data_IF_759205072582
#
_entry.id   IF_759205072582
#
_cell.length_a   1.000
_cell.length_b   1.000
_cell.length_c   1.000
_cell.angle_alpha   90.00
_cell.angle_beta   90.00
_cell.angle_gamma   90.00
#
_symmetry.space_group_name_H-M   'P 1'
#
loop_
_entity.id
_entity.type
_entity.pdbx_description
1 polymer ?
#
# COMPACT_ATOMS: atom_id res chain seq x y z
N UNK A 1 -19.03 -45.12 -20.42
CA UNK A 1 -17.90 -44.49 -19.11
C UNK A 1 -17.84 -42.73 -19.25
N UNK A 2 -18.68 -41.52 -18.33
CA UNK A 2 -18.54 -40.36 -18.71
C UNK A 2 -17.93 -39.69 -17.34
N UNK A 3 -16.01 -39.64 -17.53
CA UNK A 3 -15.78 -38.27 -16.54
C UNK A 3 -16.24 -37.37 -16.40
N UNK A 4 -16.88 -37.10 -15.35
CA UNK A 4 -17.42 -35.74 -14.74
C UNK A 4 -15.98 -35.25 -14.34
N UNK A 5 -15.27 -34.46 -15.04
CA UNK A 5 -14.38 -33.10 -14.42
C UNK A 5 -15.54 -32.45 -13.43
N UNK A 6 -14.75 -32.61 -12.36
CA UNK A 6 -15.30 -31.65 -10.90
C UNK A 6 -14.00 -30.60 -11.59
N UNK A 7 -15.11 -29.45 -11.53
CA UNK A 7 -14.18 -28.12 -11.75
C UNK A 7 -13.98 -27.71 -10.10
N UNK A 8 -13.00 -28.11 -9.99
CA UNK A 8 -12.53 -27.50 -8.56
C UNK A 8 -12.71 -25.87 -8.72
N UNK A 9 -13.17 -25.43 -7.53
CA UNK A 9 -13.98 -24.24 -7.28
C UNK A 9 -13.02 -23.38 -7.10
N UNK A 10 -11.81 -22.94 -7.47
CA UNK A 10 -10.64 -22.59 -6.98
C UNK A 10 -11.09 -21.24 -6.45
N UNK A 11 -10.41 -21.19 -5.37
CA UNK A 11 -10.40 -19.84 -4.21
C UNK A 11 -9.28 -19.15 -4.83
N UNK A 12 -9.65 -17.87 -5.55
CA UNK A 12 -9.32 -16.87 -6.09
C UNK A 12 -8.05 -16.34 -4.75
N UNK A 13 -7.05 -17.31 -5.01
CA UNK A 13 -6.19 -17.07 -3.82
C UNK A 13 -5.42 -15.49 -4.16
N UNK A 14 -5.66 -14.37 -3.51
CA UNK A 14 -5.31 -13.21 -3.78
C UNK A 14 -3.57 -13.48 -4.27
N UNK A 15 -2.76 -13.59 -5.03
CA UNK A 15 -1.50 -13.53 -5.49
C UNK A 15 -0.90 -12.53 -4.34
N UNK A 16 0.35 -13.18 -4.02
CA UNK A 16 1.29 -11.75 -2.74
C UNK A 16 1.60 -10.58 -3.41
N UNK A 17 1.39 -9.41 -3.34
CA UNK A 17 1.33 -8.16 -3.50
C UNK A 17 2.88 -7.46 -3.43
N UNK A 18 3.20 -6.29 -4.26
CA UNK A 18 4.88 -5.60 -4.21
C UNK A 18 4.63 -4.65 -4.09
N UNK A 19 4.77 -3.38 -3.38
CA UNK A 19 4.97 -2.11 -3.80
C UNK A 19 6.52 -1.90 -4.27
N UNK A 20 6.41 -1.52 -5.34
CA UNK A 20 7.85 -1.22 -5.92
C UNK A 20 8.77 -0.06 -5.48
N UNK A 21 8.73 0.56 -4.91
CA UNK A 21 9.18 1.23 -4.02
C UNK A 21 10.36 0.71 -3.16
N UNK A 22 10.02 -0.89 -2.64
CA UNK A 22 10.68 -1.64 -2.44
C UNK A 22 12.40 -1.63 -3.18
N UNK A 23 12.40 -2.24 -4.80
CA UNK A 23 13.26 -2.25 -5.41
C UNK A 23 13.07 -0.68 -6.27
N UNK A 24 13.10 0.48 -5.77
CA UNK A 24 12.95 1.46 -6.75
C UNK A 24 14.29 2.23 -7.51
N UNK A 25 15.91 1.83 -6.86
CA UNK A 25 16.74 1.57 -7.40
C UNK A 25 17.21 0.89 -8.68
N UNK A 26 16.94 -0.35 -8.37
CA UNK A 26 16.78 -1.32 -9.67
C UNK A 26 15.69 -0.78 -10.86
N UNK A 27 14.39 -0.56 -10.55
CA UNK A 27 13.77 0.00 -11.48
C UNK A 27 14.24 0.94 -11.81
N UNK A 28 14.58 2.25 -11.45
CA UNK A 28 15.19 3.45 -11.99
C UNK A 28 16.30 3.13 -13.42
N UNK A 29 17.37 1.64 -13.13
CA UNK A 29 18.34 1.15 -13.47
C UNK A 29 17.34 0.51 -14.81
N UNK A 30 16.75 -0.39 -14.64
CA UNK A 30 16.29 -1.45 -15.55
C UNK A 30 14.53 -1.80 -14.99
N UNK A 31 13.90 -1.41 -15.49
CA UNK A 31 12.11 -1.36 -15.38
C UNK A 31 12.08 -2.94 -15.74
N UNK A 32 12.28 -3.04 -17.45
CA UNK A 32 11.87 -4.76 -17.66
C UNK A 32 12.29 -5.82 -16.88
N UNK A 33 13.95 -5.72 -16.79
CA UNK A 33 14.84 -6.72 -15.92
C UNK A 33 13.99 -6.91 -14.61
N UNK A 34 13.48 -5.39 -14.05
CA UNK A 34 13.54 -5.54 -12.83
C UNK A 34 12.01 -6.22 -12.13
N UNK A 35 10.88 -5.82 -13.33
CA UNK A 35 9.61 -6.45 -13.26
C UNK A 35 9.62 -8.00 -13.74
N UNK A 36 10.39 -8.69 -14.63
CA UNK A 36 11.60 -10.22 -14.62
C UNK A 36 11.32 -11.01 -13.65
N UNK A 37 12.23 -10.01 -13.37
CA UNK A 37 12.88 -11.12 -11.44
C UNK A 37 11.71 -10.88 -10.56
N UNK A 38 10.74 -10.17 -10.37
CA UNK A 38 9.75 -10.01 -9.60
C UNK A 38 8.68 -10.91 -10.02
N UNK A 39 8.36 -10.94 -11.24
CA UNK A 39 7.59 -12.21 -11.48
C UNK A 39 7.89 -13.48 -11.37
N UNK A 40 9.49 -13.80 -11.76
CA UNK A 40 9.91 -14.79 -11.43
C UNK A 40 9.80 -15.03 -9.85
N UNK A 41 9.98 -14.35 -8.90
CA UNK A 41 9.75 -15.16 -7.46
C UNK A 41 8.22 -15.32 -7.15
N UNK A 42 7.74 -14.70 -7.82
CA UNK A 42 6.03 -15.22 -7.51
C UNK A 42 5.21 -14.32 -7.53
N UNK A 43 5.31 -12.88 -7.12
CA UNK A 43 4.69 -11.94 -7.05
C UNK A 43 3.96 -11.40 -8.20
N UNK A 44 2.27 -11.28 -8.00
CA UNK A 44 1.53 -11.07 -9.10
C UNK A 44 0.89 -9.80 -8.85
N UNK A 45 0.79 -9.21 -7.90
CA UNK A 45 -0.32 -7.63 -7.73
C UNK A 45 1.22 -6.52 -7.69
N UNK A 46 0.82 -5.63 -8.28
CA UNK A 46 1.64 -4.17 -7.97
C UNK A 46 1.34 -3.20 -7.64
N UNK A 47 1.68 -2.61 -6.53
CA UNK A 47 1.66 -1.13 -6.58
C UNK A 47 2.87 -0.62 -6.79
N UNK A 48 2.60 0.78 -7.72
CA UNK A 48 3.28 1.59 -8.08
C UNK A 48 3.73 2.56 -7.27
N UNK A 49 5.51 3.38 -7.31
CA UNK A 49 5.95 4.43 -6.64
C UNK A 49 6.31 4.93 -7.45
N UNK A 50 5.92 5.23 -9.00
CA UNK A 50 6.67 6.53 -9.38
C UNK A 50 5.39 6.56 -10.63
N UNK A 51 4.95 8.04 -10.68
CA UNK A 51 4.03 8.78 -11.74
C UNK A 51 4.97 9.63 -11.97
N UNK A 52 5.10 10.45 -13.19
CA UNK A 52 5.64 11.49 -13.76
C UNK A 52 4.86 11.93 -14.98
N UNK A 53 4.08 12.96 -14.81
CA UNK A 53 3.71 13.77 -16.18
C UNK A 53 2.89 13.08 -16.88
N UNK A 54 1.97 12.19 -16.32
CA UNK A 54 1.68 11.17 -16.92
C UNK A 54 1.82 9.78 -17.77
N UNK A 55 3.16 9.62 -16.86
CA UNK A 55 3.40 8.47 -17.18
C UNK A 55 4.01 7.26 -15.98
N UNK A 56 4.41 5.85 -15.93
CA UNK A 56 5.13 5.47 -14.87
C UNK A 56 5.93 4.52 -15.22
N UNK A 57 7.25 5.04 -14.48
CA UNK A 57 8.13 4.39 -15.16
C UNK A 57 8.90 5.01 -16.30
N UNK A 58 8.72 5.88 -16.70
CA UNK A 58 9.01 6.67 -17.85
C UNK A 58 7.82 6.03 -19.06
N UNK A 59 6.83 4.56 -19.06
CA UNK A 59 6.07 4.78 -20.02
C UNK A 59 4.68 5.27 -20.30
N UNK A 60 4.47 5.48 -20.78
CA UNK A 60 2.80 5.15 -21.31
C UNK A 60 2.00 4.99 -20.33
N UNK A 61 0.67 4.67 -19.53
CA UNK A 61 -0.25 4.37 -18.97
C UNK A 61 -0.66 2.08 -19.41
N UNK A 62 -0.75 2.44 -20.80
CA UNK A 62 -0.66 1.25 -21.99
C UNK A 62 0.26 0.65 -22.58
N UNK A 63 1.53 1.36 -22.09
CA UNK A 63 3.09 0.01 -22.80
C UNK A 63 3.21 -0.07 -21.00
N UNK A 64 3.04 -0.11 -19.85
CA UNK A 64 3.25 -0.15 -18.63
C UNK A 64 2.31 -1.11 -18.45
N UNK A 65 1.82 -1.12 -18.18
CA UNK A 65 0.09 -2.16 -18.18
C UNK A 65 0.45 -3.25 -19.17
N UNK A 66 0.97 -3.20 -20.25
CA UNK A 66 1.20 -3.87 -21.09
C UNK A 66 1.96 -4.75 -20.98
N UNK A 67 3.39 -4.06 -20.09
CA UNK A 67 4.43 -4.79 -19.83
C UNK A 67 4.38 -5.89 -18.80
N UNK A 68 3.64 -5.36 -17.73
CA UNK A 68 3.15 -6.20 -17.06
C UNK A 68 2.21 -7.36 -16.88
N UNK A 69 1.47 -6.97 -17.78
CA UNK A 69 0.54 -7.73 -17.97
C UNK A 69 1.09 -8.95 -18.74
N UNK A 70 1.59 -8.72 -19.57
CA UNK A 70 2.87 -9.56 -20.40
C UNK A 70 3.65 -11.00 -19.37
N UNK A 71 3.80 -10.49 -18.32
CA UNK A 71 4.26 -11.02 -16.94
C UNK A 71 3.48 -12.04 -15.82
N UNK A 72 2.57 -12.12 -16.67
CA UNK A 72 1.57 -12.56 -15.67
C UNK A 72 1.30 -11.85 -14.49
N UNK A 73 1.54 -10.19 -14.36
CA UNK A 73 1.11 -9.59 -12.86
C UNK A 73 -0.24 -8.62 -13.58
N UNK A 74 -0.73 -8.44 -12.43
CA UNK A 74 -1.72 -7.12 -12.23
C UNK A 74 -1.27 -5.68 -11.85
N UNK A 75 -1.61 -4.69 -12.38
CA UNK A 75 -1.29 -3.09 -11.78
C UNK A 75 -2.52 -2.70 -10.75
N UNK A 76 -2.15 -3.09 -9.61
CA UNK A 76 -3.80 -2.81 -8.54
C UNK A 76 -3.64 -1.50 -8.27
N UNK A 77 -3.04 -0.72 -7.33
CA UNK A 77 -2.51 0.23 -7.13
C UNK A 77 -1.56 0.95 -7.52
N UNK A 78 -1.46 2.56 -6.68
CA UNK A 78 0.01 3.15 -6.93
C UNK A 78 -0.11 4.51 -5.99
N UNK A 79 0.73 4.27 -5.36
CA UNK A 79 1.45 5.49 -4.39
C UNK A 79 1.69 6.21 -5.41
N UNK A 80 0.91 7.82 -5.08
CA UNK A 80 1.30 9.18 -6.08
C UNK A 80 1.36 10.32 -5.46
N UNK A 81 2.75 10.11 -5.80
CA UNK A 81 3.03 11.49 -4.75
C UNK A 81 3.84 12.63 -6.27
N UNK A 82 2.80 13.25 -6.46
CA UNK A 82 3.41 14.26 -7.14
C UNK A 82 3.67 15.90 -6.60
N UNK A 83 4.68 16.20 -6.82
CA UNK A 83 5.81 17.38 -5.89
C UNK A 83 5.47 16.81 -4.50
N UNK A 84 5.82 17.81 -3.32
CA UNK A 84 5.66 18.26 -2.22
C UNK A 84 4.10 18.19 -1.66
N UNK A 85 2.88 18.49 -2.68
CA UNK A 85 1.54 18.41 -2.51
C UNK A 85 1.14 17.17 -2.38
N UNK A 86 1.58 16.36 -3.06
CA UNK A 86 0.90 15.10 -3.69
C UNK A 86 -0.09 15.28 -4.31
N UNK A 87 -1.84 14.32 -4.41
CA UNK A 87 -2.67 14.69 -4.80
C UNK A 87 -3.52 15.64 -4.33
N UNK A 88 -3.86 16.85 -5.06
CA UNK A 88 -4.34 17.96 -5.12
C UNK A 88 -5.43 18.37 -5.75
N UNK A 89 -7.08 18.93 -5.45
CA UNK A 89 -7.65 19.47 -6.14
C UNK A 89 -7.44 19.96 -7.55
N UNK A 90 -6.43 20.50 -7.97
CA UNK A 90 -5.94 21.10 -9.06
C UNK A 90 -5.51 20.08 -10.06
N UNK A 91 -5.15 18.64 -9.55
CA UNK A 91 -4.28 18.05 -10.44
C UNK A 91 -5.01 16.86 -10.67
N UNK A 92 -6.51 16.43 -9.40
CA UNK A 92 -6.75 15.53 -9.65
C UNK A 92 -7.66 15.06 -10.51
N UNK A 93 -8.07 15.49 -11.33
CA UNK A 93 -8.55 14.95 -12.52
C UNK A 93 -7.94 14.24 -13.65
N UNK A 94 -6.71 15.15 -13.48
CA UNK A 94 -5.20 14.50 -14.59
C UNK A 94 -4.79 13.35 -14.09
N UNK A 95 -4.71 12.66 -12.96
CA UNK A 95 -4.62 11.92 -12.06
C UNK A 95 -5.55 10.76 -12.34
N UNK A 96 -6.82 11.01 -12.16
CA UNK A 96 -7.86 10.14 -12.53
C UNK A 96 -7.95 9.66 -13.49
N UNK A 97 -7.32 10.92 -14.48
CA UNK A 97 -8.08 10.23 -15.98
C UNK A 97 -6.14 8.81 -16.18
N UNK A 98 -5.34 9.32 -15.93
CA UNK A 98 -3.84 8.58 -16.54
C UNK A 98 -4.05 7.60 -15.55
N UNK A 99 -4.97 7.64 -13.99
CA UNK A 99 -4.80 6.31 -13.46
C UNK A 99 -6.17 4.96 -13.68
N UNK A 100 -6.88 5.57 -14.55
CA UNK A 100 -7.98 5.02 -15.03
C UNK A 100 -7.26 4.41 -16.43
N UNK A 101 -6.48 4.69 -17.34
CA UNK A 101 -6.02 4.76 -18.62
C UNK A 101 -5.00 3.36 -18.28
N UNK A 102 -4.14 3.52 -16.87
CA UNK A 102 -3.51 2.11 -16.64
C UNK A 102 -4.42 1.37 -16.21
N UNK A 103 -5.48 1.41 -15.55
CA UNK A 103 -6.49 0.35 -15.35
C UNK A 103 -6.33 -0.19 -13.74
N UNK A 104 -5.54 1.23 -12.73
CA UNK A 104 -5.73 0.22 -11.30
C UNK A 104 -6.90 0.91 -10.70
N UNK A 105 -6.92 -0.15 -9.44
CA UNK A 105 -8.42 -0.06 -8.38
C UNK A 105 -8.31 0.98 -7.84
N UNK A 106 -7.09 1.48 -7.58
CA UNK A 106 -6.90 2.16 -6.32
C UNK A 106 -5.64 3.14 -6.90
N UNK A 107 -5.65 4.35 -6.29
CA UNK A 107 -4.95 5.57 -6.02
C UNK A 107 -4.28 5.89 -4.70
N UNK A 108 -3.89 6.25 -4.39
CA UNK A 108 -3.11 6.10 -2.96
C UNK A 108 -1.92 7.03 -2.90
N UNK A 109 -2.55 8.15 -1.61
CA UNK A 109 -1.86 9.30 -1.33
C UNK A 109 -0.56 8.48 -0.44
N UNK A 110 0.82 8.68 -0.38
CA UNK A 110 1.27 8.17 0.73
C UNK A 110 2.07 8.80 1.90
N UNK A 111 1.95 10.04 2.01
CA UNK A 111 2.56 11.07 2.47
C UNK A 111 2.13 12.14 2.63
N UNK A 112 2.50 12.59 4.23
CA UNK A 112 2.36 14.72 3.98
C UNK A 112 3.25 14.49 5.03
N UNK A 113 3.68 15.83 4.11
CA UNK A 113 4.83 17.06 4.47
C UNK A 113 4.85 17.04 5.93
N UNK A 114 6.19 17.19 6.10
CA UNK A 114 6.59 17.30 7.77
C UNK A 114 5.96 18.85 7.97
N UNK A 115 6.09 19.77 7.51
CA UNK A 115 5.24 21.44 7.59
C UNK A 115 4.06 21.29 7.42
N UNK A 116 3.55 19.78 6.98
CA UNK A 116 1.79 20.12 6.73
C UNK A 116 1.54 19.21 8.33
N UNK A 117 2.28 18.42 9.46
CA UNK A 117 1.59 17.45 9.68
C UNK A 117 1.20 18.46 11.06
N UNK A 118 0.19 19.33 11.26
CA UNK A 118 -0.35 19.71 11.95
C UNK A 118 -2.22 19.62 12.22
N UNK A 119 -2.48 20.06 13.25
CA UNK A 119 -4.27 20.23 13.36
C UNK A 119 -5.14 20.55 12.33
N UNK A 120 -4.44 21.99 12.17
CA UNK A 120 -5.12 22.81 10.55
C UNK A 120 -5.07 22.66 9.13
N UNK A 121 -3.60 22.53 8.87
CA UNK A 121 -3.26 21.32 7.92
C UNK A 121 -3.95 19.97 7.69
N UNK A 122 -4.28 19.29 8.58
CA UNK A 122 -4.58 17.98 8.48
C UNK A 122 -6.11 18.29 7.62
N UNK A 123 -6.24 18.67 8.74
CA UNK A 123 -8.50 18.55 8.37
C UNK A 123 -8.62 19.54 7.06
N UNK A 124 -7.48 20.53 6.60
CA UNK A 124 -7.96 21.41 5.27
C UNK A 124 -7.59 20.11 4.27
N UNK A 125 -6.33 19.31 4.43
CA UNK A 125 -6.21 18.65 3.47
C UNK A 125 -6.96 17.44 3.33
N UNK A 126 -7.78 16.63 4.16
CA UNK A 126 -8.79 15.94 4.60
C UNK A 126 -9.78 16.25 3.54
N UNK A 127 -10.45 17.49 4.21
CA UNK A 127 -11.52 18.34 3.07
C UNK A 127 -11.51 18.10 1.70
N UNK A 128 -9.95 18.76 1.15
CA UNK A 128 -9.48 18.78 -0.11
C UNK A 128 -9.53 17.27 -0.44
N UNK A 129 -8.98 16.00 0.19
CA UNK A 129 -9.31 15.10 -0.48
C UNK A 129 -10.44 14.05 -0.42
N UNK A 130 -11.35 14.63 0.36
CA UNK A 130 -12.99 14.29 0.10
C UNK A 130 -13.15 14.29 -1.53
N UNK A 131 -13.04 15.86 -1.37
CA UNK A 131 -13.61 16.09 -2.95
C UNK A 131 -12.36 15.93 -4.16
N UNK A 132 -11.39 15.27 -3.79
CA UNK A 132 -10.45 14.33 -4.95
C UNK A 132 -11.22 12.71 -5.05
N UNK A 133 -11.79 12.20 -3.54
CA UNK A 133 -12.23 11.33 -3.48
C UNK A 133 -13.22 10.94 -4.58
N UNK A 134 -14.60 12.12 -4.51
CA UNK A 134 -15.24 11.95 -5.51
C UNK A 134 -14.55 12.11 -7.10
N UNK A 135 -14.08 12.71 -7.49
CA UNK A 135 -13.20 12.76 -8.94
C UNK A 135 -12.58 11.61 -9.00
N UNK A 136 -11.66 10.74 -8.23
CA UNK A 136 -11.50 9.29 -8.13
C UNK A 136 -12.59 8.37 -8.74
N UNK A 137 -13.46 8.53 -7.77
CA UNK A 137 -14.76 7.65 -8.02
C UNK A 137 -15.45 7.56 -9.30
N UNK A 138 -15.86 9.05 -9.29
CA UNK A 138 -16.08 9.14 -11.36
C UNK A 138 -15.03 8.84 -12.17
N UNK A 139 -14.49 8.24 -11.77
CA UNK A 139 -13.46 7.38 -12.71
C UNK A 139 -13.06 6.39 -12.88
N UNK A 140 -14.02 5.69 -11.43
CA UNK A 140 -13.48 4.37 -11.40
C UNK A 140 -12.45 3.96 -10.42
N UNK A 141 -12.26 4.46 -9.98
CA UNK A 141 -11.10 4.57 -8.62
C UNK A 141 -11.21 4.80 -7.26
N UNK A 142 -11.04 3.91 -6.89
CA UNK A 142 -10.95 4.45 -4.97
C UNK A 142 -9.73 5.42 -4.52
N UNK A 143 -10.16 5.95 -4.18
CA UNK A 143 -8.87 7.07 -3.42
C UNK A 143 -8.53 6.64 -2.06
N UNK A 144 -7.47 6.41 -1.74
CA UNK A 144 -6.86 6.05 -0.57
C UNK A 144 -5.65 6.78 0.24
N UNK A 145 -5.32 6.19 1.36
CA UNK A 145 -4.83 6.99 2.34
C UNK A 145 -3.57 5.93 3.30
N UNK A 146 -2.82 6.09 2.83
CA UNK A 146 -1.00 5.23 3.15
C UNK A 146 -0.73 5.64 4.59
N UNK A 147 -0.99 5.12 6.18
CA UNK A 147 -0.39 6.10 7.06
C UNK A 147 1.17 5.54 7.26
N UNK A 148 1.76 6.41 8.16
CA UNK A 148 2.95 6.54 8.77
C UNK A 148 3.07 6.21 10.18
N UNK A 149 4.44 6.64 10.99
CA UNK A 149 4.12 6.37 12.66
C UNK A 149 3.65 7.73 12.77
N UNK A 150 3.56 9.26 11.98
CA UNK A 150 3.41 10.55 12.52
C UNK A 150 2.27 10.57 12.62
N UNK A 151 1.01 10.06 12.54
CA UNK A 151 -0.10 10.16 12.18
C UNK A 151 -1.05 9.77 13.70
N UNK A 152 -0.22 9.09 14.23
CA UNK A 152 -0.60 8.61 15.71
C UNK A 152 0.35 9.47 16.74
N UNK A 153 1.05 11.00 16.19
CA UNK A 153 1.38 11.45 17.26
C UNK A 153 0.89 12.16 18.54
N UNK A 154 0.53 12.28 19.43
CA UNK A 154 -0.42 13.10 20.37
C UNK A 154 -0.12 14.53 20.37
N UNK A 155 -0.81 15.62 19.58
CA UNK A 155 -0.95 16.92 19.36
C UNK A 155 -1.87 17.54 20.40
N UNK A 156 -1.12 18.25 21.70
CA UNK A 156 -1.96 18.94 22.53
C UNK A 156 -3.52 18.01 23.06
N UNK A 157 -3.41 16.64 23.20
CA UNK A 157 -4.37 15.74 23.32
C UNK A 157 -5.29 15.43 22.18
N UNK A 158 -4.85 15.62 21.00
CA UNK A 158 -5.56 15.08 20.29
C UNK A 158 -4.49 13.86 19.15
N UNK A 159 -4.99 12.95 18.80
CA UNK A 159 -4.34 11.75 18.14
C UNK A 159 -4.31 11.80 16.83
N UNK A 160 -4.26 12.44 15.82
CA UNK A 160 -4.39 13.24 14.45
C UNK A 160 -5.60 12.10 13.46
N UNK A 161 -4.43 10.40 13.72
CA UNK A 161 -5.15 9.40 12.65
C UNK A 161 -6.37 8.90 13.74
N UNK A 162 -6.95 8.83 15.07
CA UNK A 162 -8.34 8.77 15.51
C UNK A 162 -9.24 9.86 15.53
N UNK A 163 -8.90 11.08 15.78
CA UNK A 163 -9.39 12.63 16.08
C UNK A 163 -9.51 13.02 15.28
N UNK A 164 -8.73 13.19 13.69
CA UNK A 164 -9.06 13.69 12.45
C UNK A 164 -9.29 12.98 11.25
N UNK A 165 -8.05 11.92 11.13
CA UNK A 165 -8.20 11.16 9.60
C UNK A 165 -9.56 9.98 9.61
N UNK A 166 -9.47 9.43 10.71
CA UNK A 166 -10.95 8.52 10.59
C UNK A 166 -12.22 8.87 10.76
N UNK A 167 -12.54 10.13 11.51
CA UNK A 167 -13.80 10.64 11.43
C UNK A 167 -13.67 11.76 10.47
N UNK A 168 -13.03 12.76 9.60
CA UNK A 168 -13.35 13.20 8.75
C UNK A 168 -12.93 12.84 7.22
N UNK A 169 -12.38 11.52 7.30
CA UNK A 169 -12.28 11.41 5.95
C UNK A 169 -13.92 10.38 5.61
N UNK A 170 -14.55 10.84 4.52
CA UNK A 170 -15.77 9.86 4.00
C UNK A 170 -15.20 8.49 3.63
N UNK A 171 -15.93 7.29 4.35
CA UNK A 171 -15.56 6.00 4.21
C UNK A 171 -16.22 5.66 2.76
N UNK A 172 -16.97 6.66 2.16
CA UNK A 172 -17.45 6.13 0.92
C UNK A 172 -16.06 6.33 -0.39
N UNK A 173 -15.73 7.52 0.10
CA UNK A 173 -15.15 8.08 -0.79
C UNK A 173 -13.37 7.58 -0.52
N UNK A 174 -13.03 7.38 0.78
CA UNK A 174 -11.56 7.47 1.00
C UNK A 174 -10.83 6.31 1.53
N UNK A 175 -10.24 4.89 1.34
CA UNK A 175 -10.22 3.85 2.12
C UNK A 175 -8.56 3.67 2.97
N UNK A 176 -8.56 2.96 4.24
CA UNK A 176 -7.03 2.95 4.33
C UNK A 176 -6.29 2.29 4.02
N UNK A 177 -5.30 2.10 3.59
CA UNK A 177 -4.38 1.54 3.51
C UNK A 177 -3.24 1.29 4.46
N UNK A 178 -2.93 0.30 5.55
CA UNK A 178 -2.59 0.26 6.48
C UNK A 178 -1.26 0.00 6.47
N UNK A 179 -0.44 0.52 6.91
CA UNK A 179 0.83 0.19 7.29
C UNK A 179 0.88 -0.78 8.44
N UNK A 180 1.59 -1.64 8.19
CA UNK A 180 1.52 -2.62 9.92
C UNK A 180 2.65 -2.44 10.36
N UNK A 181 3.68 -2.10 10.07
CA UNK A 181 4.94 -1.76 10.71
C UNK A 181 4.76 -0.42 11.13
N UNK A 182 4.66 0.32 10.64
CA UNK A 182 4.69 1.66 11.25
C UNK A 182 2.93 2.53 12.27
N UNK A 183 2.20 1.52 12.21
CA UNK A 183 1.11 1.08 13.23
C UNK A 183 1.63 0.88 14.32
N UNK A 184 2.38 -0.30 14.53
CA UNK A 184 2.90 -1.34 15.02
C UNK A 184 3.94 -0.61 15.92
N UNK A 185 5.07 0.33 14.88
CA UNK A 185 5.95 1.23 15.28
C UNK A 185 5.30 2.46 16.48
N UNK A 186 4.29 3.06 16.32
CA UNK A 186 3.33 3.61 16.94
C UNK A 186 2.62 2.96 17.90
N UNK A 187 3.08 1.68 18.44
CA UNK A 187 2.49 1.34 19.49
C UNK A 187 1.18 0.71 19.19
N UNK A 188 0.58 1.00 18.27
CA UNK A 188 -0.93 0.42 17.56
C UNK A 188 -1.23 -0.64 17.47
N UNK A 189 -2.17 -1.57 18.15
CA UNK A 189 -2.11 -2.93 18.06
C UNK A 189 -3.55 -2.83 16.53
N UNK A 190 -2.98 -3.23 15.42
CA UNK A 190 -4.03 -3.50 13.71
C UNK A 190 -5.03 -4.44 14.08
N UNK A 191 -4.98 -5.14 14.88
CA UNK A 191 -6.40 -5.91 15.12
C UNK A 191 -7.58 -5.04 16.08
N UNK A 192 -7.08 -4.34 16.89
CA UNK A 192 -8.26 -3.47 17.47
C UNK A 192 -8.08 -2.26 16.91
N UNK A 193 -7.38 -1.92 15.79
CA UNK A 193 -7.77 -0.73 14.97
C UNK A 193 -8.46 -1.57 13.78
N UNK A 194 -9.34 -2.24 13.40
CA UNK A 194 -9.60 -3.17 12.57
C UNK A 194 -10.99 -3.07 13.00
N UNK A 195 -10.94 -3.73 14.82
CA UNK A 195 -12.39 -3.89 15.33
C UNK A 195 -12.59 -2.49 15.86
N UNK A 196 -12.20 -1.23 15.85
CA UNK A 196 -12.66 0.07 15.89
C UNK A 196 -13.44 0.38 14.96
N UNK A 197 -12.64 0.03 13.54
CA UNK A 197 -13.12 0.64 12.11
C UNK A 197 -13.32 -0.21 11.27
N UNK A 198 -14.73 -1.31 11.16
CA UNK A 198 -14.34 -2.42 10.25
C UNK A 198 -14.79 -2.14 8.70
N UNK A 199 -14.04 -2.49 7.91
CA UNK A 199 -14.38 -2.52 6.60
C UNK A 199 -13.50 -1.17 5.96
N UNK A 200 -12.59 -0.23 7.04
CA UNK A 200 -11.75 0.57 6.18
C UNK A 200 -10.71 0.43 5.68
N UNK A 201 -10.14 -0.78 6.00
CA UNK A 201 -8.89 -1.40 5.46
C UNK A 201 -8.56 -1.99 4.62
N UNK A 202 -9.10 -1.36 3.25
CA UNK A 202 -9.32 -2.54 1.89
C UNK A 202 -7.37 -3.00 1.60
N UNK A 203 -6.71 -1.94 1.56
CA UNK A 203 -5.14 -2.43 1.33
C UNK A 203 -4.41 -2.15 2.96
N UNK A 204 -2.79 -3.46 2.52
CA UNK A 204 -2.16 -3.79 3.74
C UNK A 204 -0.93 -3.67 3.36
N UNK A 205 -0.26 -3.06 4.05
CA UNK A 205 1.38 -3.04 3.53
C UNK A 205 2.29 -3.92 4.70
N UNK A 206 2.53 -4.84 4.13
CA UNK A 206 3.06 -5.88 5.10
C UNK A 206 4.78 -6.03 4.67
N UNK A 207 5.18 -5.13 5.60
CA UNK A 207 6.31 -4.67 6.31
C UNK A 207 6.98 -5.19 8.04
N UNK A 208 7.79 -5.47 7.98
CA UNK A 208 8.38 -6.44 9.29
C UNK A 208 9.01 -5.80 9.70
N UNK A 209 9.40 -6.11 11.32
CA UNK A 209 10.45 -5.37 11.99
C UNK A 209 11.24 -6.17 12.99
N UNK A 210 12.98 -6.38 12.98
CA UNK A 210 13.75 -7.05 13.61
C UNK A 210 13.44 -6.76 15.60
N UNK A 211 13.36 -5.71 15.70
CA UNK A 211 13.02 -5.69 16.81
C UNK A 211 11.51 -4.51 17.55
N UNK A 212 11.11 -4.68 18.29
CA UNK A 212 9.86 -4.00 19.17
C UNK A 212 10.21 -2.92 20.12
N UNK A 213 10.69 -1.87 19.57
CA UNK A 213 11.02 -0.77 21.17
C UNK A 213 9.61 0.04 21.45
N UNK A 214 9.38 0.45 22.20
CA UNK A 214 8.25 1.56 23.02
C UNK A 214 8.21 2.31 21.66
N UNK A 215 6.91 3.17 21.54
CA UNK A 215 6.23 3.80 20.68
C UNK A 215 7.03 4.80 19.75
N UNK A 216 7.66 4.57 18.22
CA UNK A 216 8.31 4.92 18.32
C UNK A 216 8.08 6.03 16.97
N UNK A 217 8.58 7.43 16.92
CA UNK A 217 7.68 8.39 16.01
C UNK A 217 8.79 8.91 14.63
N UNK A 218 9.78 8.58 15.00
CA UNK A 218 10.91 9.07 13.80
C UNK A 218 10.90 7.87 12.49
N UNK A 219 10.47 8.60 11.46
CA UNK A 219 10.13 7.66 10.27
C UNK A 219 11.77 7.29 9.53
N UNK A 220 12.44 7.87 10.05
CA UNK A 220 13.92 7.69 9.38
C UNK A 220 15.18 6.50 10.23
N UNK A 221 14.58 5.64 11.04
CA UNK A 221 14.90 4.83 12.18
C UNK A 221 14.78 3.55 11.79
N UNK A 222 13.84 3.12 10.78
CA UNK A 222 13.10 2.02 10.43
C UNK A 222 14.50 0.82 10.39
N UNK A 223 13.82 -0.22 11.38
CA UNK A 223 14.83 -1.73 11.28
C UNK A 223 13.96 -2.51 10.68
N UNK A 224 13.98 -2.94 9.41
CA UNK A 224 12.36 -3.62 8.53
C UNK A 224 13.57 -5.07 8.72
N UNK A 225 12.76 -5.63 8.84
CA UNK A 225 13.02 -7.05 8.20
C UNK A 225 12.46 -7.59 7.00
N UNK A 226 12.86 -8.63 6.43
CA UNK A 226 12.31 -9.49 5.78
C UNK A 226 10.47 -9.94 6.01
N UNK A 227 9.66 -10.01 5.55
CA UNK A 227 8.36 -10.49 5.69
C UNK A 227 8.45 -12.09 6.52
N UNK A 228 8.03 -12.25 7.88
CA UNK A 228 8.12 -13.37 8.56
C UNK A 228 9.47 -13.85 9.21
N UNK A 229 10.53 -12.87 9.29
CA UNK A 229 11.82 -12.91 10.27
C UNK A 229 12.04 -12.33 10.99
N UNK A 230 11.04 -11.47 11.19
CA UNK A 230 10.53 -10.14 12.08
C UNK A 230 10.25 -10.77 13.50
N UNK A 231 8.86 -9.52 14.22
CA UNK A 231 8.39 -9.78 15.28
C UNK A 231 6.92 -9.58 15.18
N UNK A 232 6.54 -8.79 14.34
CA UNK A 232 5.24 -8.64 13.42
C UNK A 232 4.55 -10.22 13.71
N UNK A 233 3.28 -10.34 14.27
CA UNK A 233 2.28 -11.61 14.37
C UNK A 233 1.21 -11.01 13.10
N UNK A 234 2.35 -11.47 11.77
CA UNK A 234 1.06 -11.58 10.57
C UNK A 234 0.04 -12.79 10.58
N UNK A 235 0.14 -13.70 11.37
CA UNK A 235 -0.82 -14.74 11.26
C UNK A 235 -2.22 -14.09 11.97
N UNK A 236 -1.76 -13.55 13.02
CA UNK A 236 -2.70 -13.54 13.98
C UNK A 236 -3.94 -11.98 12.74
N UNK A 237 -2.85 -11.11 12.25
CA UNK A 237 -3.45 -9.85 11.92
C UNK A 237 -4.24 -10.16 10.96
N UNK A 238 -3.64 -11.70 9.89
CA UNK A 238 -4.42 -11.88 8.81
C UNK A 238 -5.87 -12.37 8.96
N UNK A 239 -5.42 -13.59 10.26
CA UNK A 239 -6.92 -14.11 10.75
C UNK A 239 -8.00 -12.59 10.97
N UNK A 240 -7.80 -11.37 10.96
CA UNK A 240 -8.80 -10.63 11.67
C UNK A 240 -9.13 -9.63 9.99
N UNK A 241 -8.63 -10.02 8.45
CA UNK A 241 -8.58 -9.34 7.56
C UNK A 241 -10.13 -9.76 6.86
N UNK A 242 -11.08 -9.74 7.28
CA UNK A 242 -12.32 -9.98 7.01
C UNK A 242 -12.81 -8.92 7.64
N UNK A 243 -12.61 -8.58 9.02
CA UNK A 243 -13.17 -7.49 10.06
C UNK A 243 -12.27 -6.31 9.71
N UNK A 244 -11.01 -6.07 9.03
CA UNK A 244 -10.58 -4.83 7.86
C UNK A 244 -11.44 -4.37 6.79
N UNK A 245 -11.44 -5.46 6.51
CA UNK A 245 -12.04 -5.55 4.55
C UNK A 245 -10.86 -5.51 3.95
N UNK A 246 -10.07 -6.05 4.15
CA UNK A 246 -8.83 -6.92 3.39
C UNK A 246 -9.22 -7.32 1.50
N UNK A 247 -8.67 -6.21 0.67
CA UNK A 247 -9.14 -6.69 -0.42
C UNK A 247 -7.78 -7.04 -1.35
N UNK A 248 -6.42 -6.62 -1.24
CA UNK A 248 -5.02 -6.63 -1.54
C UNK A 248 -4.51 -6.63 -0.19
N UNK A 249 -3.15 -6.75 -0.56
CA UNK A 249 -1.81 -6.97 0.40
C UNK A 249 -0.76 -6.22 -0.57
N UNK A 250 0.17 -5.93 -0.28
CA UNK A 250 2.00 -5.48 -0.56
C UNK A 250 3.07 -5.98 0.01
N UNK A 251 3.92 -6.46 -0.13
CA UNK A 251 4.77 -6.49 0.74
C UNK A 251 5.80 -5.35 0.36
N UNK A 252 6.54 -4.70 1.30
CA UNK A 252 7.23 -3.23 1.29
C UNK A 252 8.27 -3.30 2.23
N UNK A 253 9.32 -3.13 2.03
CA UNK A 253 11.00 -2.43 2.86
C UNK A 253 11.47 -1.25 2.18
N UNK A 254 11.29 -0.68 3.04
CA UNK A 254 11.94 1.09 2.70
C UNK A 254 13.33 1.19 2.39
N UNK A 255 14.09 0.21 2.91
CA UNK A 255 15.86 -0.11 2.99
C UNK A 255 16.36 -1.13 1.78
N UNK A 256 15.42 -1.36 1.52
CA UNK A 256 15.64 -1.86 -0.20
C UNK A 256 16.56 -3.71 0.16
N UNK A 257 16.54 -3.59 1.16
CA UNK A 257 16.97 -5.09 1.81
C UNK A 257 17.71 -5.00 2.35
N UNK A 258 18.40 -3.62 2.93
CA UNK A 258 20.00 -2.96 3.29
C UNK A 258 21.11 -3.35 1.85
N UNK A 259 20.36 -3.31 0.60
CA UNK A 259 21.23 -3.28 -0.57
C UNK A 259 20.83 -4.00 -1.45
N UNK A 260 20.36 -5.59 -0.83
CA UNK A 260 20.16 -6.95 -1.28
C UNK A 260 18.62 -6.90 -1.29
N UNK A 261 17.77 -6.31 -2.04
CA UNK A 261 15.88 -6.25 -2.40
C UNK A 261 15.34 -7.36 -2.91
N UNK A 262 16.22 -7.98 -3.87
CA UNK A 262 15.33 -9.32 -4.31
C UNK A 262 15.48 -10.83 -3.50
N UNK A 263 16.91 -10.75 -2.71
CA UNK A 263 16.87 -11.66 -1.51
C UNK A 263 15.79 -11.47 -0.68
N UNK A 264 15.81 -10.13 -0.06
CA UNK A 264 14.67 -9.78 0.99
C UNK A 264 13.44 -10.05 0.51
N UNK A 265 12.72 -9.95 -0.55
CA UNK A 265 11.68 -10.38 -1.49
C UNK A 265 11.25 -11.72 -1.88
N UNK A 266 12.40 -12.63 -1.97
CA UNK A 266 12.68 -13.85 -1.80
C UNK A 266 12.24 -14.71 -0.49
N UNK A 267 12.66 -14.04 0.37
CA UNK A 267 12.50 -14.68 2.03
C UNK A 267 10.93 -14.47 2.35
N UNK A 268 10.78 -13.03 1.85
CA UNK A 268 9.31 -12.47 2.17
C UNK A 268 8.38 -13.31 1.38
N UNK A 269 8.41 -13.69 0.75
CA UNK A 269 7.38 -14.33 -0.47
C UNK A 269 7.48 -15.87 -0.17
N UNK A 270 8.14 -16.46 0.41
CA UNK A 270 8.67 -17.66 0.60
C UNK A 270 7.73 -17.96 1.71
N UNK A 271 8.16 -16.86 2.97
CA UNK A 271 7.61 -17.19 4.58
C UNK A 271 5.81 -16.69 4.67
N UNK A 272 5.36 -15.92 3.63
CA UNK A 272 4.18 -15.57 3.22
C UNK A 272 3.33 -16.53 2.71
N UNK A 273 3.92 -17.75 1.90
CA UNK A 273 3.44 -18.64 0.91
C UNK A 273 3.29 -19.85 1.62
N UNK A 274 4.30 -20.36 2.87
CA UNK A 274 4.64 -21.27 3.09
C UNK A 274 3.87 -21.48 4.47
N UNK A 275 3.77 -20.34 5.28
CA UNK A 275 3.64 -20.06 6.80
C UNK A 275 2.31 -19.61 7.35
N UNK A 276 2.74 -18.32 6.46
CA UNK A 276 1.21 -17.52 7.03
C UNK A 276 0.48 -17.47 6.37
N UNK A 277 0.20 -17.52 5.25
CA UNK A 277 -1.23 -17.25 4.38
C UNK A 277 -1.37 -18.80 4.06
N UNK A 278 -0.75 -20.29 4.21
CA UNK A 278 -0.93 -21.46 4.06
C UNK A 278 -1.85 -22.31 4.89
#
# INVERSE_FOLDING_TARGET
AGFSSCASSGRKGYGVGLQLYTIRDAMADDVQGSLQKISGLGYRNLELANYENGKFYGYSPAEFKKMVEDLGMEVISSHTQVEAAGITLDNARKMADDHAALGVKYCVQPWVEEADRNIESYKKIIADWNEVGRIMKDAGIQFGYHNHNFEFVNIDGIVPYYDIFMPEMDAGLITMEIDLFWATKAGQDPVEMFNRYPGRFKLFHLKDMYTREDPFFEVYKADIAPVGEGVIDFERILAAKDVAGMEYHFVEDDNQGNGAPFEALEKSISNLTTDILA
#
